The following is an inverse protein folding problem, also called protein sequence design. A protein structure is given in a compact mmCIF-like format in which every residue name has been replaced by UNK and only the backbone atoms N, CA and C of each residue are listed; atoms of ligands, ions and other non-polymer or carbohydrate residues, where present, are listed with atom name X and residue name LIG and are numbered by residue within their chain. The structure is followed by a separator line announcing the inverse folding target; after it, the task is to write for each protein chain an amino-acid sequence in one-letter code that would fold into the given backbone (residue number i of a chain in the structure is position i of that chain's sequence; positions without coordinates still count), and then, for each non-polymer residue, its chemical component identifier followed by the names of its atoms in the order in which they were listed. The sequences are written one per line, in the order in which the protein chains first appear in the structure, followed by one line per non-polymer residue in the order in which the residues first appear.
data_IF_697229553377
#
_entry.id   IF_697229553377
#
_cell.length_a   1.000
_cell.length_b   1.000
_cell.length_c   1.000
_cell.angle_alpha   90.00
_cell.angle_beta   90.00
_cell.angle_gamma   90.00
#
_symmetry.space_group_name_H-M   'P 1'
#
loop_
_entity.id
_entity.type
_entity.pdbx_description
1 polymer ?
#
# COMPACT_ATOMS: atom_id res chain seq x y z
N UNK A 1 9.62 -51.17 -64.52
CA UNK A 1 9.92 -50.39 -62.96
C UNK A 1 10.38 -49.32 -63.74
N UNK A 2 9.15 -48.32 -62.93
CA UNK A 2 9.88 -46.94 -63.18
C UNK A 2 9.29 -46.68 -61.45
N UNK A 3 10.09 -46.08 -61.32
CA UNK A 3 10.27 -45.26 -59.34
C UNK A 3 9.08 -44.70 -58.86
N UNK A 4 8.17 -44.84 -58.07
CA UNK A 4 7.29 -44.20 -57.35
C UNK A 4 7.90 -43.09 -56.41
N UNK A 5 7.79 -41.78 -56.48
CA UNK A 5 8.20 -41.00 -55.30
C UNK A 5 6.85 -40.42 -54.61
N UNK A 6 7.43 -41.05 -53.30
CA UNK A 6 6.56 -40.11 -52.47
C UNK A 6 6.98 -39.13 -52.03
N UNK A 7 5.34 -38.25 -52.13
CA UNK A 7 5.78 -36.81 -51.57
C UNK A 7 5.68 -36.65 -49.82
N UNK A 8 6.25 -36.63 -49.10
CA UNK A 8 6.20 -36.48 -47.80
C UNK A 8 5.35 -34.89 -47.61
N UNK A 9 4.49 -35.09 -46.91
CA UNK A 9 3.37 -33.45 -46.41
C UNK A 9 3.77 -33.53 -44.97
N UNK A 10 5.02 -32.30 -44.76
CA UNK A 10 5.12 -31.71 -43.40
C UNK A 10 3.79 -31.15 -42.64
N UNK A 11 3.41 -31.49 -42.17
CA UNK A 11 2.42 -31.03 -41.37
C UNK A 11 2.91 -29.90 -39.93
N UNK A 12 2.78 -28.58 -40.72
CA UNK A 12 3.34 -26.90 -39.80
C UNK A 12 1.89 -27.22 -38.98
N UNK A 13 2.54 -27.33 -37.70
CA UNK A 13 2.15 -27.41 -36.34
C UNK A 13 1.85 -25.69 -35.67
N UNK A 14 1.10 -24.87 -36.41
CA UNK A 14 1.11 -23.56 -36.18
C UNK A 14 0.68 -23.53 -34.48
N UNK A 15 1.77 -23.00 -33.89
CA UNK A 15 1.81 -22.75 -32.45
C UNK A 15 0.93 -21.41 -32.45
N UNK A 16 -0.40 -21.33 -32.29
CA UNK A 16 -0.94 -20.17 -31.97
C UNK A 16 -0.45 -19.20 -30.35
N UNK A 17 0.92 -19.03 -30.89
CA UNK A 17 1.14 -17.65 -29.39
C UNK A 17 -0.09 -16.58 -29.23
N UNK A 18 -0.86 -17.10 -28.03
CA UNK A 18 -2.04 -16.00 -27.61
C UNK A 18 -0.86 -14.89 -26.76
N UNK A 19 -1.16 -14.18 -27.51
CA UNK A 19 -0.01 -12.84 -27.07
C UNK A 19 -0.33 -12.84 -25.65
N UNK A 20 0.40 -12.52 -24.70
CA UNK A 20 -0.08 -12.28 -23.09
C UNK A 20 -0.67 -10.66 -22.92
N UNK A 21 -2.02 -10.46 -23.65
CA UNK A 21 -2.95 -9.22 -23.36
C UNK A 21 -3.05 -8.27 -21.86
N UNK A 22 -2.52 -7.77 -21.31
CA UNK A 22 -2.88 -7.06 -20.27
C UNK A 22 -3.93 -6.04 -20.96
N UNK A 23 -4.70 -6.35 -19.91
CA UNK A 23 -6.40 -5.11 -20.32
C UNK A 23 -6.07 -3.74 -19.72
N UNK A 24 -5.67 -2.62 -20.12
CA UNK A 24 -6.16 -1.80 -19.49
C UNK A 24 -7.45 -0.87 -19.47
N UNK A 25 -7.85 -0.14 -18.38
CA UNK A 25 -8.98 0.58 -17.96
C UNK A 25 -8.50 2.16 -17.85
N UNK A 26 -9.40 2.22 -18.00
CA UNK A 26 -9.45 3.80 -17.75
C UNK A 26 -10.37 4.56 -16.95
N UNK A 27 -11.07 5.07 -15.89
CA UNK A 27 -12.35 5.08 -15.62
C UNK A 27 -12.09 6.67 -14.92
N UNK A 28 -13.55 7.20 -14.72
CA UNK A 28 -14.05 8.08 -13.98
C UNK A 28 -15.14 8.57 -13.37
N UNK A 29 -16.02 7.32 -13.19
CA UNK A 29 -16.89 7.31 -12.41
C UNK A 29 -16.32 5.58 -11.56
N UNK A 30 -17.18 6.14 -10.70
CA UNK A 30 -17.54 4.95 -9.79
C UNK A 30 -18.05 3.74 -10.32
N UNK A 31 -19.38 3.76 -11.12
CA UNK A 31 -19.61 2.65 -12.07
C UNK A 31 -18.73 2.17 -13.28
N UNK A 32 -17.76 2.61 -13.64
CA UNK A 32 -16.81 2.47 -14.29
C UNK A 32 -15.71 1.75 -13.49
N UNK A 33 -15.48 2.39 -12.39
CA UNK A 33 -14.74 1.83 -11.37
C UNK A 33 -14.24 0.24 -11.05
N UNK A 34 -16.43 0.12 -10.33
CA UNK A 34 -16.80 -1.14 -9.92
C UNK A 34 -16.93 -2.42 -11.51
N UNK A 35 -17.19 -1.83 -12.30
CA UNK A 35 -17.22 -2.59 -13.84
C UNK A 35 -15.74 -3.14 -14.09
N UNK A 36 -14.92 -2.22 -14.00
CA UNK A 36 -13.16 -2.39 -14.38
C UNK A 36 -12.93 -3.50 -13.79
N UNK A 37 -13.28 -3.73 -12.14
CA UNK A 37 -12.05 -4.23 -11.23
C UNK A 37 -13.61 -5.58 -11.54
N UNK A 38 -14.79 -5.60 -11.71
CA UNK A 38 -15.25 -6.82 -12.32
C UNK A 38 -14.97 -7.81 -12.95
N UNK A 39 -14.33 -7.32 -14.31
CA UNK A 39 -13.88 -7.21 -15.34
C UNK A 39 -12.26 -8.33 -15.17
N UNK A 40 -11.83 -7.45 -14.23
CA UNK A 40 -10.65 -7.53 -13.92
C UNK A 40 -10.50 -9.36 -13.28
N UNK A 41 -11.47 -9.33 -12.29
CA UNK A 41 -11.89 -10.59 -11.56
C UNK A 41 -11.72 -11.88 -12.39
N UNK A 42 -12.53 -11.69 -13.85
CA UNK A 42 -12.63 -13.04 -14.79
C UNK A 42 -12.63 -12.85 -16.38
N UNK A 43 -11.45 -11.63 -16.83
CA UNK A 43 -10.83 -11.80 -18.03
C UNK A 43 -9.99 -12.60 -18.34
N UNK A 44 -9.24 -13.45 -17.61
CA UNK A 44 -8.08 -13.84 -18.09
C UNK A 44 -6.98 -13.30 -18.46
N UNK A 45 -6.47 -12.36 -17.96
CA UNK A 45 -5.94 -11.16 -18.24
C UNK A 45 -4.96 -10.76 -17.09
N UNK A 46 -3.83 -9.83 -17.14
CA UNK A 46 -3.03 -8.88 -15.73
C UNK A 46 -3.97 -7.70 -16.64
N UNK A 47 -4.05 -6.84 -15.32
CA UNK A 47 -5.15 -5.87 -15.57
C UNK A 47 -4.83 -4.86 -14.99
N UNK A 48 -4.33 -3.36 -15.72
CA UNK A 48 -4.18 -2.26 -15.14
C UNK A 48 -5.61 -1.36 -15.47
N UNK A 49 -5.65 -0.75 -13.86
CA UNK A 49 -7.04 0.58 -13.82
C UNK A 49 -6.88 1.54 -13.57
N UNK A 50 -6.33 2.32 -14.41
CA UNK A 50 -6.48 4.07 -13.68
C UNK A 50 -7.63 4.43 -13.48
N UNK A 51 -7.21 5.00 -12.47
CA UNK A 51 -8.35 6.34 -11.86
C UNK A 51 -8.12 7.63 -12.10
N UNK A 52 -9.41 8.26 -12.83
CA UNK A 52 -9.08 9.82 -12.70
C UNK A 52 -9.30 10.44 -11.69
N UNK A 53 -8.43 11.57 -11.40
CA UNK A 53 -8.78 12.31 -10.77
C UNK A 53 -10.25 12.95 -10.12
N UNK A 54 -10.74 12.59 -8.42
CA UNK A 54 -12.02 13.01 -8.58
C UNK A 54 -12.37 11.98 -7.03
N UNK A 55 -13.87 12.26 -6.46
CA UNK A 55 -14.02 11.44 -5.47
C UNK A 55 -15.05 10.50 -6.03
N UNK A 56 -14.44 9.26 -5.62
CA UNK A 56 -15.28 8.11 -5.89
C UNK A 56 -16.38 7.82 -4.80
N UNK A 57 -17.56 7.72 -4.74
CA UNK A 57 -18.14 7.06 -3.89
C UNK A 57 -19.40 6.27 -4.26
N UNK A 58 -20.22 5.03 -3.54
CA UNK A 58 -21.50 4.79 -3.92
C UNK A 58 -22.49 4.83 -3.37
N UNK A 59 -23.70 4.41 -3.24
CA UNK A 59 -24.84 4.46 -2.50
C UNK A 59 -25.34 3.14 -1.69
N UNK A 60 -25.00 2.10 -2.52
CA UNK A 60 -25.18 0.81 -1.60
C UNK A 60 -24.32 -0.46 -1.85
N UNK A 61 -24.22 -1.35 -1.04
CA UNK A 61 -23.24 -2.75 -0.55
C UNK A 61 -22.35 -2.36 0.45
N UNK A 62 -22.11 -3.59 0.75
CA UNK A 62 -21.44 -3.36 2.36
C UNK A 62 -19.32 -2.76 1.87
N UNK A 63 -19.42 -3.49 0.66
CA UNK A 63 -18.01 -3.02 -0.18
C UNK A 63 -18.39 -1.91 -1.20
N UNK A 64 -17.87 -0.87 -1.07
CA UNK A 64 -17.47 0.14 -2.50
C UNK A 64 -17.13 -0.46 -3.44
N UNK A 65 -15.81 -0.80 -3.83
CA UNK A 65 -15.08 -1.26 -4.55
C UNK A 65 -14.20 -2.59 -4.56
N UNK A 66 -15.02 -4.02 -5.22
CA UNK A 66 -14.35 -4.60 -5.07
C UNK A 66 -14.09 -5.66 -5.94
N UNK A 67 -12.75 -6.69 -5.32
CA UNK A 67 -12.11 -7.32 -6.79
C UNK A 67 -12.15 -9.15 -5.82
N UNK A 68 -12.45 -9.53 -6.48
CA UNK A 68 -12.16 -11.05 -6.29
C UNK A 68 -11.72 -12.17 -7.38
N UNK A 69 -10.76 -12.72 -7.50
CA UNK A 69 -10.09 -13.89 -8.61
C UNK A 69 -10.06 -15.15 -7.94
N UNK A 70 -9.66 -15.84 -9.28
CA UNK A 70 -9.52 -17.28 -9.22
C UNK A 70 -8.15 -17.86 -9.99
N UNK A 71 -7.79 -16.31 -10.51
CA UNK A 71 -6.38 -16.41 -11.77
C UNK A 71 -5.30 -16.04 -10.88
N UNK A 72 -4.53 -16.08 -12.27
CA UNK A 72 -3.39 -16.06 -11.85
C UNK A 72 -2.68 -14.48 -12.56
N UNK A 73 -3.38 -13.36 -12.21
CA UNK A 73 -2.82 -12.33 -12.98
C UNK A 73 -3.25 -11.28 -12.33
N UNK A 74 -2.15 -10.49 -12.84
CA UNK A 74 -1.89 -9.33 -11.63
C UNK A 74 -3.08 -8.15 -11.93
N UNK A 75 -3.04 -7.33 -11.01
CA UNK A 75 -4.52 -6.51 -11.12
C UNK A 75 -2.93 -5.53 -10.30
N UNK A 76 -3.28 -4.04 -10.91
CA UNK A 76 -2.69 -3.01 -10.55
C UNK A 76 -4.34 -1.73 -10.75
N UNK A 77 -3.99 -1.51 -9.76
CA UNK A 77 -4.44 0.23 -9.23
C UNK A 77 -4.14 1.42 -9.09
N UNK A 78 -4.35 2.12 -9.56
CA UNK A 78 -3.21 3.10 -9.40
C UNK A 78 -4.23 4.81 -10.13
N UNK A 79 -4.28 5.40 -9.04
CA UNK A 79 -5.15 7.38 -9.53
C UNK A 79 -4.22 8.03 -9.64
N UNK A 80 -4.89 9.46 -9.69
CA UNK A 80 -4.33 10.42 -10.25
C UNK A 80 -4.03 11.00 -11.88
N UNK A 81 -5.43 10.06 -12.06
CA UNK A 81 -5.19 10.39 -13.97
C UNK A 81 -5.60 11.33 -14.46
N UNK A 82 -5.66 11.98 -15.31
CA UNK A 82 -6.10 13.35 -16.11
C UNK A 82 -5.98 12.75 -18.05
N UNK A 83 -7.26 13.04 -18.56
CA UNK A 83 -7.51 12.89 -19.71
C UNK A 83 -7.07 14.20 -20.26
N UNK A 84 -6.79 13.92 -21.67
CA UNK A 84 -6.88 14.99 -22.64
C UNK A 84 -7.35 14.47 -24.44
N UNK A 85 -8.81 14.12 -23.98
CA UNK A 85 -9.55 13.81 -24.97
C UNK A 85 -9.29 13.74 -26.16
N UNK A 86 -8.81 13.31 -27.13
CA UNK A 86 -9.60 12.06 -27.41
C UNK A 86 -8.61 10.72 -26.72
N UNK A 87 -7.71 10.83 -25.99
CA UNK A 87 -6.49 10.53 -25.62
C UNK A 87 -6.82 10.25 -23.87
N UNK A 88 -7.37 9.57 -22.85
CA UNK A 88 -7.99 9.07 -21.86
C UNK A 88 -6.12 8.30 -20.72
N UNK A 89 -6.62 9.06 -19.59
CA UNK A 89 -5.92 9.06 -18.49
C UNK A 89 -4.37 8.89 -19.48
N UNK A 90 -3.71 10.15 -19.86
CA UNK A 90 -2.36 10.04 -20.43
C UNK A 90 -1.45 10.56 -19.32
N UNK A 91 -1.85 11.28 -18.26
CA UNK A 91 -0.46 11.92 -17.56
C UNK A 91 -1.68 11.74 -15.97
N UNK A 92 -0.12 11.12 -15.40
CA UNK A 92 -0.78 10.95 -13.74
C UNK A 92 0.16 12.15 -12.90
N UNK A 93 -0.45 12.30 -12.19
CA UNK A 93 -0.40 13.37 -11.24
C UNK A 93 0.15 12.53 -9.88
N UNK A 94 1.31 13.65 -9.74
CA UNK A 94 2.26 12.89 -8.37
C UNK A 94 1.62 13.32 -7.23
N UNK A 95 0.08 13.33 -7.24
CA UNK A 95 -0.73 13.76 -5.94
C UNK A 95 -1.49 12.62 -5.56
N UNK A 96 -1.15 12.04 -4.49
CA UNK A 96 -2.42 10.87 -4.10
C UNK A 96 -4.17 11.33 -3.14
N UNK A 97 -3.72 12.48 -3.24
CA UNK A 97 -4.99 13.33 -3.16
C UNK A 97 -5.76 13.61 -4.04
N UNK A 98 -5.23 13.37 -5.10
CA UNK A 98 -6.20 13.75 -6.36
C UNK A 98 -7.23 13.11 -6.82
N UNK A 99 -7.04 11.48 -6.17
CA UNK A 99 -8.18 10.42 -6.38
C UNK A 99 -8.56 10.02 -5.26
N UNK A 100 -9.85 10.10 -5.01
CA UNK A 100 -10.23 10.03 -3.13
C UNK A 100 -11.29 8.59 -3.58
N UNK A 101 -11.35 7.52 -2.87
CA UNK A 101 -12.07 6.45 -3.36
C UNK A 101 -12.79 6.87 -1.65
N UNK A 102 -13.82 6.61 -0.98
CA UNK A 102 -14.15 6.94 0.13
C UNK A 102 -15.60 5.53 -0.10
N UNK A 103 -15.96 5.81 1.51
CA UNK A 103 -16.84 4.43 2.09
C UNK A 103 -18.20 5.34 2.47
N UNK A 104 -17.69 6.56 2.12
CA UNK A 104 -19.21 7.18 2.46
C UNK A 104 -19.38 7.22 4.33
N UNK A 105 -18.97 6.56 5.00
CA UNK A 105 -18.66 6.36 6.43
C UNK A 105 -20.29 5.23 6.91
N UNK A 106 -20.28 4.24 5.27
CA UNK A 106 -21.26 3.38 5.46
C UNK A 106 -20.63 1.81 5.34
N UNK A 107 -19.62 1.87 4.82
CA UNK A 107 -19.14 0.75 3.83
C UNK A 107 -17.57 0.33 3.64
N UNK A 108 -16.86 -0.78 3.71
CA UNK A 108 -15.26 -0.90 3.47
C UNK A 108 -15.35 -0.07 2.06
N UNK A 109 -14.22 0.38 2.06
CA UNK A 109 -13.57 1.12 1.09
C UNK A 109 -13.34 0.42 0.03
N UNK A 110 -12.10 -0.28 -0.29
CA UNK A 110 -11.73 -1.34 -1.29
C UNK A 110 -11.60 -2.98 -0.43
N UNK A 111 -11.93 -3.73 -1.04
CA UNK A 111 -11.37 -5.10 -0.73
C UNK A 111 -11.02 -5.80 -2.78
N UNK A 112 -9.73 -6.38 -2.03
CA UNK A 112 -9.00 -7.05 -3.16
C UNK A 112 -8.33 -8.04 -2.76
N UNK A 113 -9.10 -9.43 -3.12
CA UNK A 113 -8.76 -10.77 -2.55
C UNK A 113 -8.28 -11.62 -3.69
N UNK A 114 -7.49 -12.34 -3.35
CA UNK A 114 -6.87 -13.68 -4.56
C UNK A 114 -7.18 -15.27 -3.42
N UNK A 115 -7.79 -16.02 -4.14
CA UNK A 115 -8.74 -17.19 -4.18
C UNK A 115 -7.09 -18.35 -3.75
N UNK A 116 -7.50 -18.90 -2.39
CA UNK A 116 -5.89 -20.01 -2.18
C UNK A 116 -5.58 -20.47 -3.60
N UNK A 117 -4.43 -20.72 -3.64
CA UNK A 117 -3.33 -21.28 -4.64
C UNK A 117 -3.24 -20.26 -5.88
N UNK A 118 -3.98 -19.18 -5.79
CA UNK A 118 -3.24 -18.25 -6.68
C UNK A 118 -2.12 -17.63 -6.34
N UNK A 119 -1.82 -17.13 -7.72
CA UNK A 119 -0.40 -16.20 -7.47
C UNK A 119 -0.71 -14.64 -7.95
N UNK A 120 -1.83 -13.73 -8.41
CA UNK A 120 -1.45 -12.76 -9.49
C UNK A 120 -1.30 -11.90 -8.11
N UNK A 121 -0.65 -10.91 -8.69
CA UNK A 121 -0.15 -9.83 -7.49
C UNK A 121 -1.08 -9.19 -7.90
N UNK A 122 -1.56 -7.89 -6.42
CA UNK A 122 -2.50 -7.04 -6.18
C UNK A 122 -0.92 -5.57 -5.64
N UNK A 123 -1.84 -4.52 -6.29
CA UNK A 123 -1.35 -3.23 -6.59
C UNK A 123 -2.00 -2.20 -6.39
N UNK A 124 -2.03 -1.61 -5.06
CA UNK A 124 -2.88 -0.51 -5.22
C UNK A 124 -1.83 1.10 -4.83
N UNK A 125 -2.18 1.97 -5.45
CA UNK A 125 -1.13 3.06 -5.42
C UNK A 125 -1.85 4.81 -5.92
N UNK A 126 -0.76 5.62 -5.41
CA UNK A 126 -1.52 6.90 -5.74
C UNK A 126 -2.84 7.52 -5.53
N UNK A 127 -3.53 7.49 -4.39
CA UNK A 127 -4.66 7.20 -4.46
C UNK A 127 -4.94 7.60 -3.07
N UNK A 128 -6.13 8.24 -1.97
CA UNK A 128 -6.52 8.30 -0.83
C UNK A 128 -7.95 7.61 -0.58
N UNK A 129 -7.43 6.67 0.22
CA UNK A 129 -8.90 5.63 0.36
C UNK A 129 -9.20 6.31 2.26
N UNK A 130 -10.73 6.35 2.19
CA UNK A 130 -10.98 7.25 3.64
C UNK A 130 -12.13 6.87 3.54
N UNK A 131 -12.80 6.91 5.02
CA UNK A 131 -14.30 7.89 5.39
C UNK A 131 -15.16 6.09 5.45
N UNK A 132 -14.33 4.96 5.22
CA UNK A 132 -14.19 3.29 5.92
C UNK A 132 -14.90 3.33 6.67
N UNK A 133 -16.26 2.35 6.71
CA UNK A 133 -16.67 1.64 8.00
C UNK A 133 -16.88 0.02 7.44
N UNK A 134 -16.47 -0.77 8.37
CA UNK A 134 -16.27 -2.17 8.13
C UNK A 134 -16.92 -2.84 9.65
N UNK A 135 -17.51 -4.05 9.59
CA UNK A 135 -17.40 -5.34 10.22
C UNK A 135 -16.39 -5.98 10.45
N UNK A 136 -15.39 -6.09 8.73
CA UNK A 136 -14.34 -6.96 8.70
C UNK A 136 -13.16 -5.88 8.87
N UNK A 137 -12.04 -6.86 8.77
CA UNK A 137 -10.89 -6.42 8.58
C UNK A 137 -10.52 -5.23 7.71
N UNK A 138 -10.02 -4.16 7.62
CA UNK A 138 -9.49 -3.64 6.47
C UNK A 138 -10.27 -2.28 6.46
N UNK A 139 -11.46 -1.71 6.96
CA UNK A 139 -12.37 -0.50 6.48
C UNK A 139 -12.18 0.33 5.83
N UNK A 140 -10.73 0.68 5.48
CA UNK A 140 -10.05 1.40 4.32
C UNK A 140 -9.94 0.30 3.48
N UNK A 141 -8.89 -0.62 2.92
CA UNK A 141 -7.63 -1.22 2.32
C UNK A 141 -7.89 -2.63 2.79
N UNK A 142 -8.71 -3.52 2.49
CA UNK A 142 -8.55 -5.16 2.73
C UNK A 142 -7.89 -5.55 1.24
N UNK A 143 -6.62 -6.56 1.36
CA UNK A 143 -5.71 -6.42 0.09
C UNK A 143 -4.99 -7.58 0.30
N UNK A 144 -4.64 -8.43 -0.36
CA UNK A 144 -4.17 -10.37 -0.55
C UNK A 144 -5.34 -10.88 -0.69
N UNK A 145 -5.10 -12.34 0.08
CA UNK A 145 -6.25 -13.64 -0.30
C UNK A 145 -6.11 -14.04 1.74
N UNK A 146 -6.59 -15.40 1.02
CA UNK A 146 -6.29 -15.92 2.69
C UNK A 146 -5.35 -17.33 2.48
N UNK A 147 -5.37 -17.90 3.41
CA UNK A 147 -4.16 -19.21 3.32
C UNK A 147 -3.91 -19.65 1.78
N UNK A 148 -3.07 -19.71 1.55
CA UNK A 148 -2.34 -20.17 0.12
C UNK A 148 -2.67 -19.25 -1.12
N UNK A 149 -2.57 -17.82 -0.57
CA UNK A 149 -2.88 -17.17 -1.48
C UNK A 149 -0.86 -16.49 -1.60
N UNK A 150 -0.77 -16.94 -2.58
CA UNK A 150 0.96 -16.61 -2.74
C UNK A 150 1.63 -15.16 -3.60
N UNK A 151 0.40 -14.50 -4.09
CA UNK A 151 0.73 -13.31 -5.53
C UNK A 151 0.79 -12.35 -3.77
N UNK A 152 2.07 -11.83 -4.92
CA UNK A 152 2.73 -10.11 -4.02
C UNK A 152 1.66 -9.07 -4.24
N UNK A 153 2.17 -8.32 -2.97
CA UNK A 153 1.06 -7.05 -2.43
C UNK A 153 1.85 -6.16 -2.75
N UNK A 154 1.55 -5.00 -3.23
CA UNK A 154 2.11 -3.47 -2.65
C UNK A 154 1.34 -2.47 -2.74
N UNK A 155 1.28 -2.03 -1.65
CA UNK A 155 0.27 -0.66 -1.09
C UNK A 155 1.79 0.93 -0.96
N UNK A 156 1.61 1.44 -2.16
CA UNK A 156 2.35 2.57 -2.50
C UNK A 156 2.01 3.68 -2.48
N UNK A 157 2.15 4.83 -1.57
CA UNK A 157 1.73 5.95 -2.08
C UNK A 157 0.21 6.33 -2.02
N UNK A 158 -0.20 5.69 -0.70
CA UNK A 158 -1.37 5.99 -0.53
C UNK A 158 -1.58 6.51 0.74
N UNK A 159 -2.97 7.52 0.78
CA UNK A 159 -3.43 8.45 2.06
C UNK A 159 -4.28 7.05 2.58
N UNK A 160 -4.38 6.30 3.84
CA UNK A 160 -5.28 5.24 4.06
C UNK A 160 -5.72 6.68 5.70
N UNK A 161 -6.92 7.33 5.46
CA UNK A 161 -7.52 7.97 6.40
C UNK A 161 -8.61 8.29 7.25
N UNK A 162 -9.17 8.12 8.19
CA UNK A 162 -10.29 7.81 8.75
C UNK A 162 -11.27 7.19 8.65
N UNK A 163 -10.35 5.41 8.78
CA UNK A 163 -11.35 4.63 8.24
C UNK A 163 -12.03 4.28 10.01
N UNK A 164 -12.94 3.32 10.08
CA UNK A 164 -13.43 2.74 10.73
C UNK A 164 -13.86 1.42 11.07
N UNK A 165 -13.11 0.54 11.78
CA UNK A 165 -13.42 -0.89 11.68
C UNK A 165 -13.89 -1.74 13.24
N UNK A 166 -14.37 -2.44 13.11
CA UNK A 166 -14.98 -2.82 14.38
C UNK A 166 -14.03 -4.40 15.03
N UNK A 167 -12.93 -4.50 13.63
CA UNK A 167 -11.91 -5.38 13.86
C UNK A 167 -10.47 -4.75 13.67
N UNK A 168 -9.64 -6.02 13.63
CA UNK A 168 -7.94 -5.20 13.54
C UNK A 168 -8.27 -4.72 12.37
N UNK A 169 -7.20 -3.33 12.13
CA UNK A 169 -6.52 -2.68 10.40
C UNK A 169 -7.59 -1.66 10.10
N UNK A 170 -8.20 -1.14 11.35
CA UNK A 170 -9.28 0.05 10.69
C UNK A 170 -9.00 0.73 9.12
N UNK A 171 -7.71 1.08 9.35
CA UNK A 171 -6.74 1.43 7.77
C UNK A 171 -6.73 0.18 6.79
N UNK A 172 -5.66 -0.56 7.02
CA UNK A 172 -5.58 -1.40 6.10
C UNK A 172 -4.79 -2.60 6.76
N UNK A 173 -5.92 -4.06 6.27
CA UNK A 173 -5.51 -5.30 6.53
C UNK A 173 -5.22 -5.71 5.01
N UNK A 174 -3.68 -6.76 5.45
CA UNK A 174 -2.85 -7.45 4.33
C UNK A 174 -2.86 -8.94 4.83
N UNK A 175 -3.08 -9.82 3.85
CA UNK A 175 -2.78 -11.76 3.61
C UNK A 175 -1.87 -11.62 2.75
N UNK A 176 -1.23 -12.85 2.64
CA UNK A 176 -0.51 -12.71 1.87
C UNK A 176 0.73 -14.00 1.58
N UNK A 177 1.02 -15.28 1.60
CA UNK A 177 2.20 -16.10 1.83
C UNK A 177 3.31 -15.80 0.29
N UNK A 178 2.86 -14.27 -0.28
CA UNK A 178 4.32 -13.73 -1.06
C UNK A 178 4.97 -12.48 -0.80
N UNK A 179 5.32 -11.85 -1.73
CA UNK A 179 6.26 -10.98 -0.86
C UNK A 179 4.98 -9.64 -0.19
N UNK A 180 5.23 -8.99 0.86
CA UNK A 180 4.39 -7.73 0.61
C UNK A 180 5.47 -6.54 0.64
N UNK A 181 4.63 -5.24 0.40
CA UNK A 181 5.36 -4.34 0.11
C UNK A 181 4.39 -3.22 0.83
N UNK A 182 4.79 -2.28 1.84
CA UNK A 182 4.15 -1.33 2.49
C UNK A 182 4.99 -0.32 2.56
N UNK A 183 4.66 0.84 1.77
CA UNK A 183 5.91 1.65 1.68
C UNK A 183 5.07 3.08 1.07
N UNK A 184 5.63 4.16 1.58
CA UNK A 184 5.48 5.46 1.14
C UNK A 184 3.78 5.90 1.24
N UNK A 185 3.25 5.21 2.63
CA UNK A 185 1.96 5.67 2.63
C UNK A 185 1.91 6.57 4.03
N UNK A 186 0.97 7.00 4.14
CA UNK A 186 -0.04 8.24 5.17
C UNK A 186 -0.75 7.39 5.88
N UNK A 187 -1.23 6.98 7.04
CA UNK A 187 -1.74 5.82 7.81
C UNK A 187 -2.60 7.29 8.61
N UNK A 188 -3.70 7.10 8.56
CA UNK A 188 -3.99 8.51 9.20
C UNK A 188 -5.43 8.38 10.38
N UNK A 189 -5.29 8.99 11.64
CA UNK A 189 -6.92 8.98 12.14
C UNK A 189 -7.90 7.82 12.16
N UNK A 190 -6.84 6.66 11.77
CA UNK A 190 -8.22 5.03 11.27
C UNK A 190 -8.44 4.78 13.22
N UNK A 191 -9.49 3.89 13.41
CA UNK A 191 -10.15 3.91 14.48
C UNK A 191 -10.80 2.41 14.79
N UNK A 192 -10.51 1.64 14.85
CA UNK A 192 -10.76 0.04 15.44
C UNK A 192 -11.63 0.26 16.67
N UNK A 193 -11.92 -1.14 16.85
CA UNK A 193 -12.75 -1.68 17.98
C UNK A 193 -12.01 -3.16 19.25
N UNK A 194 -10.76 -3.09 18.48
CA UNK A 194 -9.87 -3.96 18.91
C UNK A 194 -8.51 -3.74 19.12
N UNK A 195 -7.57 -3.66 17.93
CA UNK A 195 -6.34 -3.04 17.85
C UNK A 195 -5.48 -2.90 16.66
N UNK A 196 -4.18 -2.19 16.71
CA UNK A 196 -3.96 -2.55 15.16
C UNK A 196 -4.76 -1.79 14.28
N UNK A 197 -5.16 -0.78 14.77
CA UNK A 197 -5.97 0.27 13.71
C UNK A 197 -5.23 0.63 12.58
N UNK A 198 -4.30 1.54 12.36
CA UNK A 198 -3.63 2.00 11.25
C UNK A 198 -3.64 0.58 10.48
N UNK A 199 -2.58 -0.47 10.65
CA UNK A 199 -2.42 -1.50 9.52
C UNK A 199 -2.57 -2.93 10.29
N UNK A 200 -3.09 -3.96 9.93
CA UNK A 200 -2.77 -5.38 10.52
C UNK A 200 -2.19 -6.16 9.14
N UNK A 201 -0.47 -6.66 8.94
CA UNK A 201 -0.40 -7.53 8.39
C UNK A 201 -0.11 -9.06 8.39
N UNK A 202 -0.85 -9.44 8.26
CA UNK A 202 0.06 -10.89 8.37
C UNK A 202 0.73 -11.87 6.93
N UNK A 203 2.10 -11.97 7.01
CA UNK A 203 2.54 -12.54 5.96
C UNK A 203 3.18 -14.22 6.36
N UNK A 204 2.86 -14.63 5.73
CA UNK A 204 3.46 -16.11 6.09
C UNK A 204 4.66 -16.64 4.92
N UNK A 205 5.46 -18.03 5.15
CA UNK A 205 6.08 -17.75 4.33
C UNK A 205 6.59 -19.58 4.92
N UNK A 206 6.77 -20.49 3.08
CA UNK A 206 7.11 -21.51 3.81
C UNK A 206 8.43 -22.06 4.06
N UNK A 207 9.47 -20.68 4.05
CA UNK A 207 10.55 -21.01 5.23
C UNK A 207 10.87 -19.62 6.01
N UNK A 208 11.41 -19.64 7.23
CA UNK A 208 11.05 -18.61 8.11
C UNK A 208 12.43 -17.46 7.57
N UNK A 209 13.61 -18.34 7.00
CA UNK A 209 14.94 -17.36 6.84
C UNK A 209 14.49 -16.34 5.27
N UNK A 210 13.84 -16.09 5.05
CA UNK A 210 13.20 -15.62 3.70
C UNK A 210 12.64 -14.17 3.73
N UNK A 211 13.17 -12.90 3.78
CA UNK A 211 12.63 -11.66 3.84
C UNK A 211 11.29 -11.75 3.37
N UNK A 212 10.12 -11.33 3.91
CA UNK A 212 8.95 -10.88 2.73
C UNK A 212 8.37 -10.03 2.84
N UNK A 213 8.60 -9.30 4.03
CA UNK A 213 7.55 -8.33 4.43
C UNK A 213 8.40 -7.14 4.39
N UNK A 214 8.00 -5.69 3.64
CA UNK A 214 9.02 -4.43 3.75
C UNK A 214 7.97 -3.75 4.15
N UNK A 215 7.78 -2.92 5.08
CA UNK A 215 7.47 -1.40 5.54
C UNK A 215 8.18 -0.59 5.72
N UNK A 216 8.19 0.14 4.76
CA UNK A 216 9.78 1.66 4.38
C UNK A 216 8.64 2.90 4.62
N UNK A 217 8.93 3.76 5.07
CA UNK A 217 8.96 5.39 4.46
C UNK A 217 7.71 5.83 4.99
N UNK A 218 6.86 4.93 6.11
CA UNK A 218 5.33 5.32 6.18
C UNK A 218 5.13 6.25 7.17
N UNK A 219 4.36 7.13 7.44
CA UNK A 219 3.48 7.76 8.23
C UNK A 219 2.34 7.32 9.14
N UNK A 220 2.40 6.99 9.93
CA UNK A 220 1.68 6.55 11.02
C UNK A 220 1.16 7.25 12.26
N UNK A 221 -0.08 8.04 11.94
CA UNK A 221 -0.06 9.15 13.14
C UNK A 221 -1.72 9.30 13.56
N UNK A 222 -1.60 9.37 14.49
CA UNK A 222 -2.92 9.83 14.94
C UNK A 222 -3.88 8.51 14.93
N UNK A 223 -3.52 7.47 15.20
CA UNK A 223 -4.66 6.00 14.60
C UNK A 223 -4.76 5.37 16.37
N UNK A 224 -6.17 5.11 16.68
CA UNK A 224 -6.77 4.89 17.90
C UNK A 224 -7.73 4.08 17.67
N UNK A 225 -8.21 3.71 19.29
CA UNK A 225 -9.02 2.79 19.11
C UNK A 225 -10.97 3.57 19.02
N UNK A 226 -11.77 3.07 18.49
CA UNK A 226 -13.21 3.53 18.94
C UNK A 226 -13.31 3.76 20.49
N UNK A 227 -14.16 4.63 20.88
CA UNK A 227 -14.60 4.46 22.42
C UNK A 227 -14.83 3.83 23.13
N UNK A 228 -15.12 3.11 24.13
CA UNK A 228 -15.36 2.36 24.65
C UNK A 228 -14.34 0.80 24.67
N UNK A 229 -13.51 1.23 23.38
CA UNK A 229 -12.44 -0.33 23.62
C UNK A 229 -11.19 -0.18 24.12
N UNK A 230 -11.20 -1.34 24.17
CA UNK A 230 -9.33 -1.78 25.15
C UNK A 230 -8.92 -2.49 24.04
N UNK A 231 -7.04 -1.47 23.89
CA UNK A 231 -6.32 -1.76 22.49
C UNK A 231 -5.23 -1.40 23.30
N UNK A 232 -4.06 -3.13 22.57
CA UNK A 232 -2.90 -2.57 23.07
C UNK A 232 -1.71 -1.81 22.48
N UNK A 233 -1.98 -1.59 20.76
CA UNK A 233 -1.60 -1.51 20.12
C UNK A 233 -2.58 -0.62 19.07
N UNK A 234 -1.90 0.60 19.05
CA UNK A 234 -3.10 1.33 17.49
C UNK A 234 -2.42 1.92 16.22
N UNK A 235 -0.83 1.76 16.26
CA UNK A 235 -0.18 1.56 14.94
C UNK A 235 -0.17 0.93 13.77
N UNK A 236 1.09 0.01 13.92
CA UNK A 236 0.50 -1.40 12.89
C UNK A 236 0.75 -2.66 13.73
N UNK A 237 0.33 -4.13 13.18
CA UNK A 237 1.04 -4.84 13.67
C UNK A 237 1.41 -5.89 12.20
N UNK A 238 2.47 -6.12 12.86
CA UNK A 238 2.91 -7.55 12.08
C UNK A 238 3.02 -8.75 12.21
N UNK A 239 2.38 -9.93 11.79
CA UNK A 239 2.54 -11.47 12.38
C UNK A 239 2.89 -12.53 11.33
N UNK A 240 2.86 -13.68 11.48
CA UNK A 240 2.58 -14.58 10.18
C UNK A 240 4.15 -15.25 10.62
N UNK A 241 4.65 -16.00 9.86
CA UNK A 241 5.65 -16.55 9.66
C UNK A 241 7.27 -16.25 8.91
N UNK A 242 6.69 -15.22 7.98
CA UNK A 242 7.82 -14.92 7.08
C UNK A 242 8.74 -13.82 7.95
N UNK A 243 9.95 -13.78 7.62
CA UNK A 243 10.99 -12.12 7.92
C UNK A 243 10.51 -11.03 7.70
N UNK A 244 10.74 -10.05 8.44
CA UNK A 244 10.23 -8.32 8.26
C UNK A 244 11.27 -7.95 8.33
N UNK A 245 11.55 -6.43 7.45
CA UNK A 245 12.24 -5.61 8.07
C UNK A 245 11.54 -4.20 8.08
N UNK A 246 11.36 -3.40 9.03
CA UNK A 246 10.68 -1.91 8.76
C UNK A 246 11.69 -1.18 8.72
N UNK A 247 11.60 -0.20 8.25
CA UNK A 247 12.75 1.05 7.57
C UNK A 247 12.14 2.44 7.56
N UNK A 248 12.57 3.52 8.42
CA UNK A 248 12.14 4.76 7.81
C UNK A 248 10.71 5.55 8.60
N UNK A 249 9.65 4.59 9.27
CA UNK A 249 8.59 4.76 9.74
C UNK A 249 8.51 5.91 10.73
N UNK A 250 7.36 6.46 10.64
CA UNK A 250 7.02 7.30 12.19
C UNK A 250 5.79 6.38 12.15
N UNK A 251 6.31 6.99 13.94
CA UNK A 251 4.84 6.43 14.64
C UNK A 251 4.58 7.37 15.78
N UNK A 252 3.44 8.39 15.19
CA UNK A 252 3.14 9.28 16.44
C UNK A 252 2.05 9.77 16.98
N UNK A 253 1.48 10.02 18.03
CA UNK A 253 0.41 10.38 18.25
C UNK A 253 -0.71 9.00 18.06
N UNK A 254 -0.12 7.51 17.77
CA UNK A 254 -0.78 6.36 18.01
C UNK A 254 -1.39 5.86 19.76
N UNK A 255 -2.37 5.66 19.96
CA UNK A 255 -2.81 5.23 21.67
C UNK A 255 -2.45 4.06 21.90
N UNK A 256 -2.11 3.69 23.05
CA UNK A 256 -1.59 2.40 23.85
C UNK A 256 -0.30 1.69 23.17
N UNK A 257 0.00 2.07 21.66
CA UNK A 257 1.31 1.26 20.97
C UNK A 257 1.50 1.75 19.50
N UNK A 258 2.96 1.94 19.09
CA UNK A 258 3.21 2.36 17.78
C UNK A 258 3.05 0.52 16.70
N UNK A 259 3.70 -0.06 17.62
CA UNK A 259 4.26 -1.53 16.79
C UNK A 259 3.94 -2.53 17.42
N UNK A 260 3.20 -3.56 17.10
CA UNK A 260 2.83 -4.82 17.78
C UNK A 260 3.51 -5.91 16.92
N UNK A 261 4.36 -6.64 17.37
CA UNK A 261 5.44 -7.80 16.97
C UNK A 261 5.11 -9.13 17.12
N UNK A 262 3.58 -9.22 16.66
CA UNK A 262 2.80 -10.86 17.03
C UNK A 262 3.42 -12.11 16.81
N UNK A 263 3.56 -13.27 17.02
CA UNK A 263 3.72 -14.24 16.59
C UNK A 263 4.59 -14.88 14.96
N UNK A 264 5.96 -14.84 15.65
CA UNK A 264 6.81 -15.62 14.33
C UNK A 264 6.85 -17.19 14.72
N UNK A 265 6.63 -18.37 13.88
CA UNK A 265 6.86 -19.19 13.49
C UNK A 265 8.22 -19.40 12.88
N UNK A 266 9.30 -18.86 13.71
CA UNK A 266 10.90 -18.62 13.35
C UNK A 266 11.05 -17.92 12.31
N UNK A 267 10.12 -16.92 11.94
CA UNK A 267 10.95 -15.63 11.34
C UNK A 267 11.03 -14.49 12.01
N UNK A 268 11.83 -13.33 11.76
CA UNK A 268 12.66 -12.23 11.98
C UNK A 268 12.16 -11.24 11.98
N UNK A 269 12.13 -10.12 12.85
CA UNK A 269 11.62 -8.58 12.66
C UNK A 269 12.65 -7.73 12.71
N UNK A 270 13.69 -7.30 11.74
CA UNK A 270 14.47 -6.07 11.68
C UNK A 270 13.90 -4.57 11.81
N UNK A 271 14.32 -3.70 12.80
CA UNK A 271 14.12 -2.26 12.60
C UNK A 271 15.34 -1.43 12.46
N UNK A 272 15.04 -0.75 11.00
CA UNK A 272 15.82 0.39 10.57
C UNK A 272 15.79 1.63 11.13
N UNK A 273 16.28 2.75 11.15
CA UNK A 273 15.94 4.20 11.12
C UNK A 273 14.24 4.44 11.47
N UNK A 274 13.51 4.34 12.17
CA UNK A 274 12.24 3.97 12.68
C UNK A 274 12.31 5.42 13.46
N UNK A 275 11.53 6.24 13.46
CA UNK A 275 10.74 7.05 15.04
C UNK A 275 9.34 6.09 15.36
N UNK A 276 9.68 5.53 16.69
CA UNK A 276 9.09 4.88 17.68
C UNK A 276 9.15 5.02 18.66
N UNK A 277 8.04 4.96 20.24
CA UNK A 277 8.45 5.01 21.31
C UNK A 277 8.02 3.52 21.94
N UNK A 278 7.32 2.76 21.33
CA UNK A 278 6.61 1.91 22.03
C UNK A 278 6.40 0.37 20.96
N UNK A 279 6.65 -0.70 21.58
CA UNK A 279 6.80 -2.06 20.84
C UNK A 279 6.17 -2.87 21.81
N UNK A 280 5.28 -4.32 21.03
CA UNK A 280 5.17 -4.94 22.13
C UNK A 280 4.83 -6.03 21.65
N UNK A 281 4.72 -7.25 22.08
CA UNK A 281 4.97 -8.67 21.55
C UNK A 281 6.08 -8.87 21.08
N UNK A 282 6.88 -9.59 20.06
CA UNK A 282 8.16 -10.79 20.61
C UNK A 282 9.41 -9.26 19.87
N UNK A 283 10.69 -9.17 20.64
CA UNK A 283 11.60 -8.46 20.44
C UNK A 283 12.20 -8.47 18.93
N UNK A 284 12.37 -7.26 18.46
CA UNK A 284 12.93 -7.47 16.92
C UNK A 284 14.61 -8.29 17.00
N UNK A 285 14.72 -8.85 16.08
CA UNK A 285 16.21 -9.43 16.01
C UNK A 285 17.53 -8.30 15.84
N UNK A 286 17.35 -7.52 14.66
CA UNK A 286 17.99 -6.28 14.95
C UNK A 286 17.72 -4.73 15.18
N UNK A 287 17.99 -3.99 15.96
CA UNK A 287 17.23 -2.62 16.15
C UNK A 287 18.24 -1.67 15.92
N UNK A 288 18.42 -0.65 14.88
CA UNK A 288 19.86 0.03 14.18
C UNK A 288 19.37 1.30 14.12
N UNK A 289 19.64 2.44 14.33
CA UNK A 289 18.86 3.63 14.25
C UNK A 289 17.94 4.23 14.34
N UNK A 290 17.06 3.74 15.19
CA UNK A 290 15.77 3.81 15.89
C UNK A 290 15.75 4.91 16.56
N UNK A 291 14.65 5.87 16.40
CA UNK A 291 14.92 7.09 17.38
C UNK A 291 13.54 6.72 18.11
N UNK A 292 12.75 7.48 19.38
CA UNK A 292 11.67 7.91 19.82
C UNK A 292 11.49 8.68 20.60
N UNK A 293 11.02 10.00 18.95
CA UNK A 293 10.09 10.74 19.82
C UNK A 293 8.80 11.11 19.70
N UNK A 294 8.35 11.07 20.85
CA UNK A 294 6.78 11.31 20.91
C UNK A 294 6.40 12.53 20.16
N UNK A 295 7.01 13.55 20.04
CA UNK A 295 6.23 14.61 19.26
C UNK A 295 7.73 14.80 17.91
N UNK A 296 7.32 14.28 17.14
CA UNK A 296 8.31 14.38 15.47
C UNK A 296 8.37 15.52 15.37
N UNK A 297 7.55 16.74 16.01
CA UNK A 297 7.70 18.65 15.41
C UNK A 297 7.51 18.28 13.77
N UNK A 298 6.37 18.30 13.39
CA UNK A 298 5.46 18.34 12.01
C UNK A 298 5.73 19.40 11.96
N UNK A 299 4.89 20.01 10.45
CA UNK A 299 4.47 21.71 10.31
C UNK A 299 3.71 21.98 11.16
N UNK A 300 2.55 20.97 10.55
CA UNK A 300 1.18 21.46 11.36
C UNK A 300 0.37 19.70 11.63
N UNK A 301 0.72 19.60 12.36
CA UNK A 301 -0.14 18.36 13.29
C UNK A 301 -1.64 18.35 13.06
N UNK A 302 -2.14 19.41 13.02
CA UNK A 302 -3.59 19.97 13.60
C UNK A 302 -4.80 20.09 10.98
N UNK A 303 -3.53 20.15 10.54
CA UNK A 303 -4.12 20.55 9.65
C UNK A 303 -3.58 19.46 8.29
N UNK A 304 -3.09 18.39 8.89
CA UNK A 304 -2.69 16.97 8.04
C UNK A 304 -1.33 17.04 7.41
N UNK A 305 -0.74 18.27 7.71
CA UNK A 305 0.72 18.51 7.04
C UNK A 305 1.93 17.90 8.21
N UNK A 306 2.16 16.62 7.61
CA UNK A 306 3.18 15.57 8.68
C UNK A 306 4.54 15.71 7.79
N UNK A 307 4.89 17.18 6.99
CA UNK A 307 6.13 16.93 6.82
C UNK A 307 7.03 17.62 8.07
N UNK A 308 8.30 16.71 8.16
CA UNK A 308 8.90 17.36 9.39
C UNK A 308 9.77 18.57 9.25
N UNK A 309 9.31 19.28 10.88
CA UNK A 309 10.09 20.77 9.93
C UNK A 309 11.65 21.13 10.06
N UNK A 310 11.80 22.20 9.72
CA UNK A 310 13.84 21.95 9.61
C UNK A 310 14.35 21.96 10.69
N UNK A 311 13.61 21.70 11.99
CA UNK A 311 14.19 21.16 13.43
C UNK A 311 13.66 19.97 13.95
N UNK A 312 13.10 19.20 12.96
CA UNK A 312 12.83 17.45 13.18
C UNK A 312 14.38 17.14 13.60
N UNK A 313 13.53 15.91 14.54
CA UNK A 313 14.72 14.86 14.66
C UNK A 313 14.63 13.86 13.46
N UNK A 314 13.40 13.72 12.56
CA UNK A 314 13.02 12.86 11.85
C UNK A 314 13.87 13.26 10.61
N UNK A 315 14.59 14.69 9.96
CA UNK A 315 14.93 15.55 9.15
C UNK A 315 16.76 14.52 8.91
N UNK A 316 17.05 13.59 7.71
CA UNK A 316 17.92 13.05 7.36
C UNK A 316 17.92 11.78 7.93
N UNK A 317 17.02 11.52 9.19
CA UNK A 317 17.93 10.43 10.09
C UNK A 317 17.38 8.96 9.62
N UNK A 318 17.30 9.04 8.28
CA UNK A 318 16.65 7.60 7.67
C UNK A 318 18.04 7.19 6.92
N UNK A 319 17.81 5.99 6.20
CA UNK A 319 18.81 5.61 5.46
C UNK A 319 18.36 5.40 4.52
N UNK A 320 18.99 5.16 3.42
CA UNK A 320 18.59 5.32 1.57
C UNK A 320 19.26 3.58 1.20
N UNK A 321 19.95 2.64 2.32
CA UNK A 321 19.63 1.35 1.78
C UNK A 321 18.68 0.45 1.38
N UNK A 322 17.26 0.74 1.89
CA UNK A 322 16.03 0.18 1.36
C UNK A 322 15.15 0.98 0.66
N UNK A 323 15.92 2.12 0.33
CA UNK A 323 14.47 3.07 -0.64
C UNK A 323 14.86 2.62 -1.93
N UNK A 324 13.49 2.29 -2.41
CA UNK A 324 12.90 1.93 -4.20
C UNK A 324 12.65 2.93 -4.61
N UNK A 325 12.26 4.05 -4.42
CA UNK A 325 11.03 5.10 -4.61
C UNK A 325 12.21 6.46 -5.04
N UNK A 326 12.03 6.86 -6.00
CA UNK A 326 12.20 8.54 -6.38
C UNK A 326 11.86 9.72 -5.78
N UNK A 327 10.49 9.40 -5.52
CA UNK A 327 9.27 10.56 -4.88
C UNK A 327 9.05 10.10 -3.72
N UNK A 328 8.58 11.71 -2.84
CA UNK A 328 8.18 10.84 -1.27
C UNK A 328 6.20 10.87 -1.55
N UNK A 329 5.71 11.14 -0.50
CA UNK A 329 4.26 11.07 -0.76
C UNK A 329 3.71 12.36 -1.52
N UNK A 330 4.19 13.48 -1.24
CA UNK A 330 3.99 14.71 -1.87
C UNK A 330 4.84 15.25 -3.12
N UNK A 331 5.25 13.61 -3.87
CA UNK A 331 5.79 13.77 -4.98
C UNK A 331 7.20 14.62 -4.80
N UNK A 332 7.58 15.14 -4.48
CA UNK A 332 8.68 15.14 -3.66
C UNK A 332 10.22 14.29 -3.89
N UNK A 333 11.56 14.95 -4.27
CA UNK A 333 12.66 13.48 -4.39
C UNK A 333 12.53 13.13 -3.08
N UNK A 334 13.23 11.93 -3.24
CA UNK A 334 12.77 10.99 -1.94
C UNK A 334 14.60 11.20 -1.02
N UNK A 335 15.57 11.75 -2.07
CA UNK A 335 16.59 11.48 -1.52
C UNK A 335 16.25 13.05 -1.34
N UNK A 336 17.00 14.18 -0.80
CA UNK A 336 17.54 14.99 -0.67
C UNK A 336 18.65 15.30 0.69
N UNK A 337 19.82 16.45 -0.07
CA UNK A 337 20.64 16.38 0.67
C UNK A 337 21.58 15.56 1.53
N UNK A 338 21.36 14.30 -0.07
CA UNK A 338 22.10 12.77 0.62
C UNK A 338 21.35 11.99 1.63
N UNK A 339 20.56 12.85 2.40
CA UNK A 339 19.83 10.92 3.25
C UNK A 339 18.22 11.23 2.89
N UNK A 340 17.30 10.73 3.72
CA UNK A 340 16.43 10.39 3.29
C UNK A 340 15.49 11.09 4.86
N UNK A 341 14.33 11.45 4.82
CA UNK A 341 13.75 11.77 5.87
C UNK A 341 12.98 10.70 6.88
N UNK A 342 12.67 10.52 8.21
CA UNK A 342 12.26 9.26 8.62
C UNK A 342 10.47 9.37 8.12
N UNK A 343 9.97 8.89 7.52
CA UNK A 343 8.46 9.16 7.34
C UNK A 343 8.27 9.26 6.07
N UNK A 344 6.70 9.36 5.37
CA UNK A 344 5.91 9.56 3.74
C UNK A 344 6.81 10.94 3.61
N UNK A 345 7.07 11.40 4.13
CA UNK A 345 7.30 12.75 3.52
C UNK A 345 8.89 13.56 3.74
N UNK A 346 9.17 13.70 2.72
CA UNK A 346 10.84 14.70 2.67
C UNK A 346 10.46 16.22 2.88
N UNK A 347 11.38 16.80 3.68
CA UNK A 347 11.20 18.31 3.73
C UNK A 347 12.58 18.81 2.94
N UNK A 348 12.52 19.71 1.89
CA UNK A 348 13.35 20.11 0.99
C UNK A 348 13.16 21.90 1.89
N UNK A 349 14.84 22.08 2.52
CA UNK A 349 14.76 23.95 2.08
C UNK A 349 14.86 24.59 0.99
N UNK A 350 14.03 24.79 0.56
CA UNK A 350 13.38 25.35 -1.06
C UNK A 350 14.07 26.63 -1.07
N UNK A 351 14.82 27.65 -0.32
CA UNK A 351 15.63 28.45 -0.42
C UNK A 351 16.75 28.29 -1.47
N UNK A 352 16.99 26.87 -1.81
CA UNK A 352 18.85 26.62 -3.44
C UNK A 352 18.22 25.77 -4.27
N UNK A 353 16.77 25.44 -3.55
CA UNK A 353 15.89 24.21 -4.79
C UNK A 353 15.74 25.17 -6.63
N UNK A 354 15.86 26.48 -6.97
CA UNK A 354 15.82 27.17 -7.55
C UNK A 354 17.34 27.47 -8.47
N UNK A 355 18.20 27.48 -7.73
CA UNK A 355 19.93 28.09 -8.20
C UNK A 355 19.52 28.97 -8.40
N UNK A 356 18.73 30.15 -8.22
CA UNK A 356 19.07 31.21 -8.65
C UNK A 356 18.86 31.58 -10.10
N UNK A 357 18.13 30.55 -10.85
CA UNK A 357 17.49 30.74 -12.18
C UNK A 357 16.82 32.02 -12.06
N UNK A 358 17.01 33.29 -12.70
CA UNK A 358 15.91 34.50 -12.73
C UNK A 358 15.89 34.20 -14.47
N UNK A 359 14.69 34.24 -14.21
CA UNK A 359 13.55 34.36 -15.72
C UNK A 359 14.30 35.54 -16.68
N UNK A 360 15.17 35.31 -17.63
CA UNK A 360 15.38 36.33 -18.59
C UNK A 360 13.77 35.47 -19.85
#
# INVERSE_FOLDING_TARGET
MKGLRTASALAGLAILVSGAHAAEFCVNTSTQLRQALMTAGSNNQADTIKIETGTYTVDSGAVAFAYSTAQNFTLIVSGGYVSNPPLMCVRQLDDPAATVLSGSDARQVMHLSGSPGTIGGQSVSNLTIQDGLSSQTGAGLSVGGGGGFTGNVLVYRVIVARNVGTQFGGGLAVYSEGIVNIRNNLFLLNRCSMSNCAVSATVNATSPATTRAFFGNNTIVGNQCTSGSSCSATGARFGGSASAVFYNNVFAANSNGDLDLFSFSGGVVDLYYNNLVSITGTAPSASVGNIAFANPQFVDLLNDDFRPTLGSPLRNAGTDQFVLETIDLAGEPRINESRVDIGAYENSDRIFADAFDLFE
#
